data_IF_328820926056
#
_entry.id   IF_328820926056
#
_cell.length_a   1.000
_cell.length_b   1.000
_cell.length_c   1.000
_cell.angle_alpha   90.00
_cell.angle_beta   90.00
_cell.angle_gamma   90.00
#
_symmetry.space_group_name_H-M   'P 1'
#
loop_
_entity.id
_entity.type
_entity.pdbx_description
1 polymer ?
#
# COMPACT_ATOMS: atom_id res chain seq x y z
N UNK A 1 0.29 -2.01 -22.82
CA UNK A 1 -0.05 -2.86 -21.46
C UNK A 1 0.25 -4.31 -21.73
N UNK A 2 -0.85 -5.04 -22.55
CA UNK A 2 -0.66 -6.58 -22.79
C UNK A 2 0.74 -6.78 -22.89
N UNK A 3 1.18 -6.18 -24.02
CA UNK A 3 2.95 -7.26 -23.81
C UNK A 3 3.36 -7.16 -22.65
N UNK A 4 3.21 -5.80 -22.20
CA UNK A 4 3.94 -5.97 -20.56
C UNK A 4 3.78 -7.17 -20.05
N UNK A 5 2.42 -7.07 -20.00
CA UNK A 5 1.98 -8.20 -18.66
C UNK A 5 2.58 -9.62 -19.08
N UNK A 6 1.97 -10.20 -20.63
CA UNK A 6 2.42 -11.32 -21.43
C UNK A 6 4.25 -11.55 -21.16
N UNK A 7 4.81 -10.31 -20.44
CA UNK A 7 6.03 -10.42 -20.56
C UNK A 7 6.61 -10.95 -18.99
N UNK A 8 5.69 -10.45 -18.28
CA UNK A 8 5.89 -10.52 -16.52
C UNK A 8 5.64 -12.09 -16.34
N UNK A 9 4.38 -12.63 -17.32
CA UNK A 9 3.93 -13.95 -17.06
C UNK A 9 5.23 -15.03 -17.60
N UNK A 10 5.54 -14.31 -18.71
CA UNK A 10 6.60 -15.14 -19.45
C UNK A 10 7.65 -15.67 -18.74
N UNK A 11 8.07 -14.51 -17.84
CA UNK A 11 9.10 -14.23 -16.77
C UNK A 11 9.09 -15.55 -15.64
N UNK A 12 7.54 -15.27 -15.35
CA UNK A 12 7.18 -16.44 -14.39
C UNK A 12 7.21 -17.83 -14.78
N UNK A 13 7.02 -18.37 -16.58
CA UNK A 13 6.62 -19.54 -16.70
C UNK A 13 8.22 -19.99 -17.14
N UNK A 14 9.46 -19.23 -16.99
CA UNK A 14 10.72 -19.50 -17.47
C UNK A 14 11.33 -19.73 -16.32
N UNK A 15 11.29 -19.32 -15.04
CA UNK A 15 11.86 -19.25 -13.58
C UNK A 15 12.18 -20.63 -13.71
N UNK A 16 12.82 -21.30 -13.12
CA UNK A 16 13.50 -22.15 -12.00
C UNK A 16 13.59 -22.45 -10.74
N UNK A 17 13.07 -21.43 -10.62
CA UNK A 17 12.91 -21.08 -8.97
C UNK A 17 12.02 -21.84 -8.12
N UNK A 18 11.86 -22.35 -6.85
CA UNK A 18 11.35 -23.19 -5.94
C UNK A 18 10.71 -22.93 -4.89
N UNK A 19 9.83 -23.26 -4.11
CA UNK A 19 9.69 -23.03 -2.72
C UNK A 19 9.61 -21.62 -2.49
N UNK A 20 10.54 -21.08 -1.75
CA UNK A 20 10.45 -19.73 -0.78
C UNK A 20 10.77 -18.64 -2.45
N UNK A 21 11.68 -18.94 -3.04
CA UNK A 21 12.35 -17.82 -4.08
C UNK A 21 11.16 -17.99 -5.25
N UNK A 22 10.70 -19.15 -5.45
CA UNK A 22 9.54 -19.04 -6.68
C UNK A 22 8.19 -18.31 -5.76
N UNK A 23 7.64 -18.25 -4.71
CA UNK A 23 7.01 -17.36 -4.20
C UNK A 23 7.05 -16.31 -3.99
N UNK A 24 8.45 -15.55 -3.67
CA UNK A 24 8.90 -14.11 -3.92
C UNK A 24 8.97 -13.84 -5.29
N UNK A 25 9.72 -14.51 -6.34
CA UNK A 25 9.14 -13.95 -7.27
C UNK A 25 7.90 -13.79 -8.48
N UNK A 26 7.13 -14.58 -7.61
CA UNK A 26 5.38 -14.41 -8.43
C UNK A 26 5.07 -13.19 -7.05
N UNK A 27 5.58 -12.79 -6.50
CA UNK A 27 4.91 -11.46 -5.74
C UNK A 27 5.63 -10.36 -6.26
N UNK A 28 6.84 -10.60 -6.89
CA UNK A 28 7.29 -9.69 -7.18
C UNK A 28 6.55 -9.30 -8.82
N UNK A 29 6.52 -10.24 -9.75
CA UNK A 29 5.94 -10.14 -10.47
C UNK A 29 4.66 -9.97 -10.86
N UNK A 30 3.54 -10.22 -9.83
CA UNK A 30 2.74 -9.51 -9.41
C UNK A 30 2.49 -8.17 -9.29
N UNK A 31 2.88 -7.71 -8.42
CA UNK A 31 2.99 -6.11 -7.71
C UNK A 31 3.53 -5.04 -8.90
N UNK A 32 4.31 -5.68 -9.95
CA UNK A 32 5.08 -5.28 -11.35
C UNK A 32 3.64 -5.23 -12.00
N UNK A 33 2.54 -6.20 -12.27
CA UNK A 33 1.85 -6.08 -12.76
C UNK A 33 0.51 -5.14 -12.66
N UNK A 34 0.26 -5.17 -11.33
CA UNK A 34 -0.66 -4.40 -10.17
C UNK A 34 -0.24 -2.76 -10.62
N UNK A 35 0.98 -2.76 -10.50
CA UNK A 35 1.54 -1.09 -10.64
C UNK A 35 1.35 -0.62 -12.01
N UNK A 36 1.26 -1.45 -12.83
CA UNK A 36 1.41 -1.05 -14.42
C UNK A 36 -0.88 -0.77 -14.11
N UNK A 37 -1.32 -1.76 -13.94
CA UNK A 37 -2.69 -1.55 -14.06
C UNK A 37 -2.97 -0.44 -13.50
N UNK A 38 -2.21 -0.37 -12.13
CA UNK A 38 -2.85 1.42 -11.37
C UNK A 38 -2.20 2.63 -11.71
N UNK A 39 -1.09 2.72 -12.85
CA UNK A 39 -0.69 3.68 -13.70
C UNK A 39 -1.50 3.91 -15.12
N UNK A 40 -1.76 3.06 -15.85
CA UNK A 40 -2.10 2.95 -17.07
C UNK A 40 -3.48 3.34 -16.88
N UNK A 41 -4.27 2.52 -15.82
CA UNK A 41 -5.92 2.58 -16.34
C UNK A 41 -6.56 2.74 -14.92
N UNK A 42 -5.51 3.35 -13.86
CA UNK A 42 -6.14 3.00 -12.25
C UNK A 42 -7.09 2.28 -11.80
N UNK A 43 -6.77 0.92 -11.99
CA UNK A 43 -7.01 0.01 -11.48
C UNK A 43 -6.17 -0.23 -10.32
N UNK A 44 -6.96 -0.41 -9.17
CA UNK A 44 -6.16 -0.74 -7.72
C UNK A 44 -6.92 -2.15 -7.08
N UNK A 45 -5.93 -2.47 -6.47
CA UNK A 45 -6.57 -3.67 -5.27
C UNK A 45 -7.39 -3.12 -4.10
N UNK A 46 -8.08 -3.79 -3.57
CA UNK A 46 -8.75 -4.04 -2.68
C UNK A 46 -7.46 -3.38 -1.41
N UNK A 47 -8.36 -2.83 -0.78
CA UNK A 47 -7.76 -1.56 0.13
C UNK A 47 -6.19 -1.20 0.19
N UNK A 48 -6.01 -1.05 -0.77
CA UNK A 48 -4.67 -0.58 -1.78
C UNK A 48 -4.26 1.06 -0.97
N UNK A 49 -5.27 1.93 -1.33
CA UNK A 49 -5.46 3.79 -0.66
C UNK A 49 -4.94 3.48 1.12
N UNK A 50 -6.11 2.06 1.49
CA UNK A 50 -5.92 2.37 2.60
C UNK A 50 -4.54 1.47 3.67
N UNK A 51 -4.13 0.65 2.91
CA UNK A 51 -2.44 0.42 3.26
C UNK A 51 -1.35 1.44 3.25
N UNK A 52 -1.41 1.80 1.97
CA UNK A 52 -0.69 3.18 1.29
C UNK A 52 -0.69 4.02 2.22
N UNK A 53 -2.16 4.82 2.62
CA UNK A 53 -1.70 5.86 3.61
C UNK A 53 -2.00 5.26 5.50
N UNK A 54 -2.28 4.03 5.49
CA UNK A 54 -1.33 3.85 6.58
C UNK A 54 -0.03 4.43 6.73
N UNK A 55 0.51 3.79 6.12
CA UNK A 55 2.27 4.35 6.06
C UNK A 55 2.36 5.81 6.00
N UNK A 56 2.08 6.07 5.48
CA UNK A 56 1.93 7.84 4.71
C UNK A 56 1.32 8.31 6.74
N UNK A 57 -0.14 7.79 6.99
CA UNK A 57 -0.39 8.62 8.22
C UNK A 57 0.30 8.64 9.40
N UNK A 58 1.22 7.71 9.75
CA UNK A 58 2.05 7.55 10.42
C UNK A 58 3.69 8.31 9.99
N UNK A 59 3.71 8.28 9.05
CA UNK A 59 5.68 9.01 8.57
C UNK A 59 4.99 10.42 8.43
N UNK A 60 4.11 10.91 7.98
CA UNK A 60 3.46 12.36 7.43
C UNK A 60 2.97 13.14 8.74
N UNK A 61 1.91 12.42 9.38
CA UNK A 61 1.49 13.22 10.74
C UNK A 61 1.80 12.68 11.97
N UNK A 62 1.68 10.98 12.57
CA UNK A 62 1.77 10.05 13.53
C UNK A 62 2.78 10.62 14.35
N UNK A 63 4.33 10.74 13.54
CA UNK A 63 5.32 10.26 14.27
C UNK A 63 6.20 12.19 14.51
N UNK A 64 5.93 13.07 13.31
CA UNK A 64 6.12 14.56 13.60
C UNK A 64 5.28 14.68 14.61
N UNK A 65 3.75 14.64 14.64
CA UNK A 65 3.01 15.24 15.84
C UNK A 65 3.28 15.06 16.91
N UNK A 66 3.54 13.22 17.14
CA UNK A 66 4.11 12.75 18.54
C UNK A 66 5.52 13.79 18.73
N UNK A 67 6.71 13.85 17.92
CA UNK A 67 7.54 14.75 18.35
C UNK A 67 7.35 16.01 18.66
N UNK A 68 6.46 16.81 18.36
CA UNK A 68 5.91 17.86 18.51
C UNK A 68 5.23 17.94 19.89
N UNK A 69 4.57 17.18 20.12
CA UNK A 69 3.58 17.20 21.65
C UNK A 69 4.80 16.80 22.65
N UNK A 70 6.02 15.53 22.34
CA UNK A 70 7.07 15.42 23.16
C UNK A 70 7.93 16.72 23.97
N UNK A 71 7.98 17.12 22.42
CA UNK A 71 9.14 18.34 22.62
C UNK A 71 8.36 19.99 23.33
N UNK A 72 7.17 20.04 22.96
CA UNK A 72 6.04 20.83 23.75
C UNK A 72 6.02 20.95 25.09
N UNK A 73 5.59 19.63 25.49
CA UNK A 73 5.34 18.87 26.70
C UNK A 73 6.59 18.68 27.78
N UNK A 74 7.92 18.74 27.17
CA UNK A 74 8.90 18.22 27.75
C UNK A 74 9.27 17.23 28.09
N UNK A 75 8.16 15.63 27.55
CA UNK A 75 8.35 14.96 27.69
C UNK A 75 8.34 14.01 26.79
N UNK A 76 9.14 12.97 26.16
CA UNK A 76 9.00 12.25 24.96
C UNK A 76 8.09 11.20 25.10
N UNK A 77 7.99 10.57 26.45
CA UNK A 77 6.78 9.43 26.35
C UNK A 77 5.22 9.85 25.59
N UNK A 78 4.92 11.93 25.51
CA UNK A 78 3.97 12.10 24.59
C UNK A 78 4.20 11.89 23.13
N UNK A 79 4.98 11.48 22.37
CA UNK A 79 4.98 11.02 21.60
C UNK A 79 4.27 10.12 20.85
N UNK A 80 3.85 9.31 22.06
CA UNK A 80 2.57 8.04 21.71
C UNK A 80 1.36 8.66 21.21
N UNK A 81 1.12 9.87 21.95
CA UNK A 81 -0.23 10.40 21.31
C UNK A 81 -0.21 10.63 19.64
N UNK A 82 0.84 11.07 19.16
CA UNK A 82 0.95 10.84 17.70
C UNK A 82 1.04 9.77 16.92
N UNK A 83 0.57 8.86 17.16
CA UNK A 83 0.52 7.71 16.94
C UNK A 83 -1.04 7.12 16.40
N UNK A 84 -1.96 7.28 17.23
CA UNK A 84 -3.10 7.19 17.42
C UNK A 84 -3.70 7.79 15.68
N UNK A 85 -3.11 9.19 16.54
CA UNK A 85 -3.60 10.31 15.54
C UNK A 85 -3.35 10.18 13.95
N UNK A 86 -1.92 9.61 13.70
CA UNK A 86 -1.34 9.45 12.36
C UNK A 86 -1.98 8.12 11.43
N UNK A 87 -2.40 6.78 12.56
CA UNK A 87 -2.78 5.75 12.37
C UNK A 87 -4.78 6.43 11.99
N UNK A 88 -5.70 7.29 12.73
CA UNK A 88 -6.61 7.47 12.37
C UNK A 88 -7.04 8.26 10.75
N UNK A 89 -5.81 8.86 10.88
CA UNK A 89 -5.64 10.22 9.25
C UNK A 89 -5.79 9.02 8.45
N UNK A 90 -4.45 8.26 8.67
CA UNK A 90 -4.30 7.38 7.49
C UNK A 90 -5.26 6.35 6.89
N UNK A 91 -6.05 5.66 7.93
CA UNK A 91 -7.29 4.46 8.08
C UNK A 91 -8.37 5.43 7.29
N UNK A 92 -8.78 7.12 7.75
CA UNK A 92 -9.79 7.79 7.37
C UNK A 92 -9.26 8.16 5.57
N UNK A 93 -8.48 8.83 5.67
CA UNK A 93 -8.12 9.56 3.80
C UNK A 93 -7.87 7.84 3.36
N UNK A 94 -7.30 6.63 3.82
CA UNK A 94 -6.86 5.99 2.47
C UNK A 94 -8.13 4.77 2.31
N UNK A 95 -9.04 4.72 3.38
CA UNK A 95 -10.99 4.28 3.42
C UNK A 95 -11.19 4.80 2.37
N UNK A 96 -11.80 6.25 2.32
CA UNK A 96 -12.16 7.05 1.58
C UNK A 96 -11.95 6.93 0.23
N UNK A 97 -10.36 6.49 -0.20
CA UNK A 97 -9.78 6.62 -1.68
C UNK A 97 -10.37 5.44 -2.03
N UNK A 98 -10.39 4.12 -1.48
CA UNK A 98 -10.80 2.61 -1.64
C UNK A 98 -12.14 2.67 -2.00
N UNK A 99 -13.01 3.59 -0.95
CA UNK A 99 -14.23 3.32 -1.58
C UNK A 99 -14.55 4.27 -3.01
N UNK A 100 -13.86 4.90 -3.02
CA UNK A 100 -14.18 6.39 -4.34
C UNK A 100 -13.43 5.10 -5.53
N UNK A 101 -12.59 4.48 -5.54
CA UNK A 101 -12.35 3.69 -6.54
C UNK A 101 -12.92 2.63 -6.83
N UNK A 102 -13.76 2.11 -5.75
CA UNK A 102 -15.08 0.76 -5.70
C UNK A 102 -15.89 1.63 -6.31
N UNK A 103 -16.73 2.58 -5.73
CA UNK A 103 -17.69 3.26 -6.68
C UNK A 103 -17.27 3.65 -8.07
N UNK A 104 -16.34 3.81 -8.46
CA UNK A 104 -16.07 4.33 -9.84
C UNK A 104 -15.44 2.88 -10.87
N UNK A 105 -15.94 1.52 -9.68
CA UNK A 105 -16.04 0.19 -10.86
C UNK A 105 -14.56 0.38 -11.14
N UNK A 106 -13.44 0.87 -10.42
CA UNK A 106 -11.59 1.02 -10.51
C UNK A 106 -11.36 -0.08 -9.59
N UNK A 107 -11.74 -0.68 -9.20
CA UNK A 107 -11.44 -1.41 -7.83
C UNK A 107 -11.63 -2.79 -8.21
N UNK A 108 -10.47 -3.43 -8.43
CA UNK A 108 -10.08 -4.89 -8.50
C UNK A 108 -10.21 -5.76 -7.25
N UNK A 109 -11.25 -7.16 -7.51
CA UNK A 109 -11.99 -8.01 -6.65
C UNK A 109 -10.40 -8.88 -5.91
N UNK A 110 -9.48 -8.37 -5.87
CA UNK A 110 -8.11 -8.93 -5.55
C UNK A 110 -7.52 -8.28 -4.28
N UNK A 111 -7.32 -8.80 -3.12
CA UNK A 111 -6.20 -8.36 -1.81
C UNK A 111 -5.51 -8.96 -1.66
N UNK A 112 -4.18 -8.31 -1.96
CA UNK A 112 -2.51 -8.87 -1.28
C UNK A 112 -2.70 -8.77 -0.13
N UNK A 113 -2.21 -10.06 0.00
CA UNK A 113 -1.57 -10.64 1.33
C UNK A 113 -0.31 -11.25 1.00
N UNK A 114 0.28 -9.83 2.26
CA UNK A 114 2.19 -10.19 2.08
C UNK A 114 2.52 -11.04 3.12
#
# INVERSE_FOLDING_TARGET
MALAINKEIEDLNTTTDSGKDLRNHIRQNQTRIIKLLEKEVKLVTRNHHRNTWLAIGMAAFGIPLGVAFGASLGNMAFIGIGLPIGLAIGVAVGTKLDNKAAEEGRQLDLELKY
#
